data_IF_721648514541
#
_entry.id   IF_721648514541
#
_cell.length_a   1.000
_cell.length_b   1.000
_cell.length_c   1.000
_cell.angle_alpha   90.00
_cell.angle_beta   90.00
_cell.angle_gamma   90.00
#
_symmetry.space_group_name_H-M   'P 1'
#
loop_
_entity.id
_entity.type
_entity.pdbx_description
1 polymer ?
#
# COMPACT_ATOMS: atom_id res chain seq x y z
N UNK A 1 -7.37 49.21 -1.51
CA UNK A 1 -5.87 48.01 -1.32
C UNK A 1 -6.54 46.98 -0.53
N UNK A 2 -7.39 46.04 -0.90
CA UNK A 2 -8.10 45.00 0.22
C UNK A 2 -6.65 43.83 0.43
N UNK A 3 -6.70 43.84 1.60
CA UNK A 3 -5.61 42.53 2.25
C UNK A 3 -6.13 41.11 1.99
N UNK A 4 -5.43 40.63 0.63
CA UNK A 4 -6.28 38.87 0.71
C UNK A 4 -5.92 37.83 1.85
N UNK A 5 -7.18 37.57 1.89
CA UNK A 5 -6.72 36.79 3.31
C UNK A 5 -6.60 35.18 2.54
N UNK A 6 -5.11 35.29 3.19
CA UNK A 6 -4.19 33.94 2.77
C UNK A 6 -5.23 32.43 3.67
N UNK A 7 -5.94 31.50 2.99
CA UNK A 7 -6.24 30.35 3.07
C UNK A 7 -5.17 30.21 4.29
N UNK A 8 -5.84 29.87 5.58
CA UNK A 8 -4.33 29.60 6.11
C UNK A 8 -4.15 28.12 6.30
N UNK A 9 -2.70 27.55 6.32
CA UNK A 9 -2.61 26.25 6.30
C UNK A 9 -2.98 25.60 7.35
N UNK A 10 -3.88 25.67 8.03
CA UNK A 10 -4.62 24.70 9.03
C UNK A 10 -5.54 24.17 8.47
N UNK A 11 -5.72 24.71 7.76
CA UNK A 11 -7.72 24.07 7.07
C UNK A 11 -6.82 22.59 6.07
N UNK A 12 -5.62 22.86 5.72
CA UNK A 12 -5.05 21.52 4.98
C UNK A 12 -4.87 20.24 6.39
N UNK A 13 -4.71 20.62 7.27
CA UNK A 13 -4.60 19.73 8.14
C UNK A 13 -6.20 19.65 8.92
N UNK A 14 -7.30 19.99 8.70
CA UNK A 14 -8.71 19.53 8.93
C UNK A 14 -9.03 19.12 7.43
N UNK A 15 -8.36 18.30 6.95
CA UNK A 15 -8.72 17.14 5.82
C UNK A 15 -9.76 15.95 6.49
N UNK A 16 -10.90 16.11 6.46
CA UNK A 16 -11.44 14.74 7.22
C UNK A 16 -11.65 14.30 6.30
N UNK A 17 -11.16 12.79 7.13
CA UNK A 17 -10.88 11.60 6.41
C UNK A 17 -12.12 11.35 5.23
N UNK A 18 -12.00 11.18 4.07
CA UNK A 18 -12.61 11.25 3.08
C UNK A 18 -13.16 9.20 3.17
N UNK A 19 -14.34 8.82 2.53
CA UNK A 19 -14.69 6.96 3.06
C UNK A 19 -13.29 6.42 2.29
N UNK A 20 -13.39 6.91 1.00
CA UNK A 20 -12.22 6.00 -0.01
C UNK A 20 -10.70 6.20 0.77
N UNK A 21 -10.49 6.80 1.60
CA UNK A 21 -8.94 6.90 2.10
C UNK A 21 -9.44 5.70 3.29
N UNK A 22 -10.23 6.15 3.71
CA UNK A 22 -10.47 4.88 5.11
C UNK A 22 -10.34 3.62 4.40
N UNK A 23 -11.61 2.98 2.89
CA UNK A 23 -11.14 2.32 2.82
C UNK A 23 -9.59 1.49 1.99
N UNK A 24 -8.91 2.37 1.24
CA UNK A 24 -8.12 1.81 0.92
C UNK A 24 -6.97 1.61 2.18
N UNK A 25 -7.15 2.74 3.60
CA UNK A 25 -6.12 2.00 5.03
C UNK A 25 -6.16 0.84 5.39
N UNK A 26 -7.72 0.79 5.76
CA UNK A 26 -8.35 -0.75 6.28
C UNK A 26 -8.03 -1.71 4.97
N UNK A 27 -8.50 -1.75 4.05
CA UNK A 27 -8.60 -2.85 3.24
C UNK A 27 -7.05 -3.36 2.87
N UNK A 28 -6.02 -2.33 2.82
CA UNK A 28 -4.80 -2.76 2.56
C UNK A 28 -4.02 -3.38 3.84
N UNK A 29 -4.65 -2.83 4.73
CA UNK A 29 -4.00 -3.74 6.48
C UNK A 29 -4.96 -5.06 6.28
N UNK A 30 -6.02 -4.81 6.21
CA UNK A 30 -6.87 -6.51 5.76
C UNK A 30 -6.13 -7.45 4.71
N UNK A 31 -5.28 -6.63 3.68
CA UNK A 31 -4.96 -6.99 2.70
C UNK A 31 -3.35 -8.07 2.70
N UNK A 32 -2.62 -7.13 4.15
CA UNK A 32 -1.37 -7.78 5.17
C UNK A 32 -1.95 -9.29 6.01
N UNK A 33 -3.05 -9.29 6.64
CA UNK A 33 -3.33 -10.29 7.75
C UNK A 33 -3.94 -11.19 6.70
N UNK A 34 -4.89 -11.08 5.86
CA UNK A 34 -5.50 -12.22 5.20
C UNK A 34 -4.44 -13.00 3.95
N UNK A 35 -3.30 -12.20 3.79
CA UNK A 35 -1.88 -13.05 3.41
C UNK A 35 -1.11 -13.95 4.13
N UNK A 36 -0.61 -12.73 5.07
CA UNK A 36 0.58 -13.36 5.80
C UNK A 36 0.27 -13.22 7.27
N UNK A 37 -1.05 -13.66 7.98
CA UNK A 37 -1.53 -13.67 9.23
C UNK A 37 -0.90 -15.71 9.28
N UNK A 38 -0.68 -16.10 8.45
CA UNK A 38 -0.31 -17.36 8.41
C UNK A 38 1.21 -17.50 7.79
N UNK A 39 1.62 -18.40 8.41
CA UNK A 39 3.61 -18.76 7.90
C UNK A 39 3.17 -20.04 7.59
N UNK A 40 4.23 -19.87 6.24
CA UNK A 40 4.13 -21.48 5.59
C UNK A 40 5.86 -21.20 5.15
N UNK A 41 6.14 -22.64 4.98
CA UNK A 41 7.27 -23.13 4.64
C UNK A 41 7.88 -23.92 3.82
N UNK A 42 8.50 -23.69 2.87
CA UNK A 42 8.67 -24.43 1.60
C UNK A 42 9.94 -24.94 1.67
N UNK A 43 10.47 -26.09 1.69
CA UNK A 43 12.16 -26.93 1.66
C UNK A 43 12.09 -27.09 0.07
N UNK A 44 13.57 -26.67 -0.14
CA UNK A 44 14.01 -27.11 -1.73
C UNK A 44 14.14 -28.25 -2.25
N UNK A 45 14.39 -28.62 -3.31
CA UNK A 45 14.96 -30.32 -3.61
C UNK A 45 16.12 -30.47 -3.16
N UNK A 46 17.23 -29.10 -2.68
CA UNK A 46 18.47 -28.52 -2.53
C UNK A 46 18.52 -28.99 -0.73
N UNK A 47 17.47 -28.73 -0.32
CA UNK A 47 17.49 -28.61 1.29
C UNK A 47 17.41 -27.77 2.03
N UNK A 48 17.65 -26.59 1.21
CA UNK A 48 16.84 -24.60 1.22
C UNK A 48 15.96 -24.96 1.97
N UNK A 49 15.59 -24.33 3.38
CA UNK A 49 14.14 -23.81 3.75
C UNK A 49 13.44 -22.55 3.72
N UNK A 50 12.66 -22.44 3.01
CA UNK A 50 12.48 -20.62 2.51
C UNK A 50 11.13 -20.56 3.28
N UNK A 51 11.36 -19.19 3.59
CA UNK A 51 9.99 -18.82 4.39
C UNK A 51 10.42 -17.63 5.21
N UNK A 52 8.92 -17.44 6.11
CA UNK A 52 7.82 -17.56 6.63
C UNK A 52 6.40 -17.68 5.35
N UNK A 53 7.27 -16.90 4.74
CA UNK A 53 5.92 -16.89 3.33
C UNK A 53 6.19 -17.40 1.78
N UNK A 54 5.55 -17.96 1.31
CA UNK A 54 5.77 -18.72 0.23
C UNK A 54 5.04 -17.79 -0.99
N UNK A 55 5.54 -18.34 -2.22
CA UNK A 55 5.45 -17.23 -3.52
C UNK A 55 4.10 -17.06 -3.82
N UNK A 56 3.36 -18.16 -3.71
CA UNK A 56 1.55 -17.86 -3.91
C UNK A 56 0.96 -16.74 -2.65
N UNK A 57 1.52 -16.57 -1.75
CA UNK A 57 0.93 -15.68 -0.38
C UNK A 57 1.56 -14.25 -1.26
N UNK A 58 3.12 -13.71 -1.04
CA UNK A 58 3.29 -12.93 -1.82
C UNK A 58 2.30 -12.12 -3.36
N UNK A 59 2.38 -13.12 -4.13
CA UNK A 59 1.45 -12.65 -5.08
C UNK A 59 -0.03 -12.96 -5.28
N UNK A 60 -1.09 -13.02 -4.18
CA UNK A 60 -2.31 -12.88 -3.70
C UNK A 60 -1.98 -11.84 -3.31
N UNK A 61 -1.36 -10.96 -2.61
CA UNK A 61 -0.97 -9.92 -2.12
C UNK A 61 -0.85 -8.95 -2.86
N UNK A 62 0.17 -8.74 -3.86
CA UNK A 62 0.26 -7.95 -4.58
C UNK A 62 -0.73 -7.92 -5.61
N UNK A 63 -1.68 -9.04 -6.05
CA UNK A 63 -2.46 -8.62 -7.12
C UNK A 63 -3.89 -8.25 -6.16
N UNK A 64 -3.74 -7.91 -4.99
CA UNK A 64 -5.00 -7.54 -3.83
C UNK A 64 -4.74 -6.36 -3.88
N UNK A 65 -3.09 -5.88 -3.48
CA UNK A 65 -3.00 -4.27 -3.72
C UNK A 65 -3.16 -3.72 -4.75
N UNK A 66 -2.79 -4.24 -6.27
CA UNK A 66 -2.98 -3.65 -7.45
C UNK A 66 -4.58 -3.32 -7.75
N UNK A 67 -5.63 -3.93 -7.33
CA UNK A 67 -6.86 -3.81 -7.77
C UNK A 67 -7.53 -2.56 -6.99
N UNK A 68 -6.70 -2.92 -5.58
CA UNK A 68 -7.26 -1.61 -4.73
C UNK A 68 -6.57 -0.03 -5.63
N UNK A 69 -5.18 -0.04 -5.48
CA UNK A 69 -4.64 0.25 -6.60
C UNK A 69 -5.09 1.32 -7.96
N UNK A 70 -5.93 0.29 -8.64
CA UNK A 70 -6.53 1.02 -9.95
C UNK A 70 -8.11 1.29 -9.51
N UNK A 71 -8.51 0.76 -8.72
CA UNK A 71 -9.95 1.04 -7.99
C UNK A 71 -9.89 2.46 -7.47
N UNK A 72 -8.61 3.10 -6.28
CA UNK A 72 -8.66 4.16 -5.63
C UNK A 72 -7.59 5.18 -6.63
N UNK A 73 -7.04 4.98 -7.80
CA UNK A 73 -6.50 5.96 -9.02
C UNK A 73 -7.40 6.48 -9.49
N UNK A 74 -8.63 5.87 -9.80
CA UNK A 74 -9.47 6.68 -10.26
C UNK A 74 -10.55 7.44 -9.55
N UNK A 75 -10.51 7.84 -8.46
CA UNK A 75 -10.93 8.20 -7.44
C UNK A 75 -10.20 9.86 -6.85
N UNK A 76 -8.68 9.14 -6.72
CA UNK A 76 -8.25 10.29 -5.13
C UNK A 76 -6.53 10.19 -6.19
N UNK A 77 -6.63 10.06 -7.47
CA UNK A 77 -5.20 9.97 -8.20
C UNK A 77 -4.40 8.76 -7.77
N UNK A 78 -3.04 8.92 -8.60
CA UNK A 78 -2.11 7.74 -8.02
C UNK A 78 -1.34 8.28 -7.19
N UNK A 79 -0.65 9.25 -7.03
CA UNK A 79 0.05 9.79 -5.42
C UNK A 79 -0.44 9.56 -4.28
N UNK A 80 -1.88 9.76 -4.30
CA UNK A 80 -2.97 9.83 -2.98
C UNK A 80 -3.03 8.31 -2.66
N UNK A 81 -3.62 7.48 -4.10
CA UNK A 81 -3.78 6.46 -3.66
C UNK A 81 -2.98 5.95 -3.08
N UNK A 82 -1.31 5.81 -3.65
CA UNK A 82 -0.67 5.11 -2.86
C UNK A 82 -0.25 5.23 -1.70
N UNK A 83 0.36 6.59 -1.65
CA UNK A 83 0.21 6.92 0.04
C UNK A 83 -0.91 5.93 1.02
N UNK A 84 -1.88 5.88 0.88
CA UNK A 84 -2.77 5.57 1.13
C UNK A 84 -2.88 3.95 1.77
N UNK A 85 -2.33 3.34 0.36
CA UNK A 85 -2.31 1.98 0.50
C UNK A 85 -1.23 1.64 1.29
N UNK A 86 0.30 2.44 1.35
CA UNK A 86 1.48 2.10 1.63
C UNK A 86 0.86 2.12 2.88
N UNK A 87 0.26 2.88 3.68
CA UNK A 87 0.01 3.57 4.97
C UNK A 87 -0.68 1.83 5.43
N UNK A 88 -2.03 1.76 4.81
CA UNK A 88 -2.29 0.44 5.43
C UNK A 88 -2.06 -0.72 5.69
N UNK A 89 -1.13 -1.27 4.28
CA UNK A 89 -0.40 -2.00 4.38
C UNK A 89 1.11 -2.40 5.52
N UNK A 90 1.53 -1.65 5.40
CA UNK A 90 2.72 -1.04 6.32
C UNK A 90 1.76 -1.38 7.68
N UNK A 91 0.79 -0.36 8.15
CA UNK A 91 0.33 -0.41 9.14
C UNK A 91 0.21 -2.20 9.60
N UNK A 92 -0.25 -3.28 8.80
CA UNK A 92 -0.66 -4.28 9.01
C UNK A 92 0.51 -4.98 9.67
N UNK A 93 1.47 -5.01 8.58
CA UNK A 93 2.99 -5.45 8.90
C UNK A 93 3.54 -4.90 10.43
N UNK A 94 3.29 -3.26 10.32
CA UNK A 94 3.95 -2.74 11.79
C UNK A 94 3.20 -3.26 12.84
N UNK A 95 1.98 -3.35 12.56
CA UNK A 95 1.37 -4.01 14.23
C UNK A 95 1.90 -5.57 14.67
N UNK A 96 1.51 -6.23 13.33
CA UNK A 96 2.04 -7.55 13.61
C UNK A 96 3.81 -7.63 14.27
N UNK A 97 4.46 -6.50 13.84
CA UNK A 97 5.92 -6.34 14.61
C UNK A 97 6.00 -5.92 15.64
N UNK A 98 5.49 -5.10 16.17
CA UNK A 98 5.11 -4.20 17.16
C UNK A 98 5.03 -5.44 18.23
N UNK A 99 3.95 -6.34 17.99
CA UNK A 99 3.54 -7.40 18.89
C UNK A 99 4.72 -8.61 19.62
N UNK A 100 6.20 -9.19 18.62
CA UNK A 100 6.54 -10.01 18.37
C UNK A 100 8.35 -9.63 17.95
N UNK A 101 8.59 -8.32 18.61
CA UNK A 101 9.74 -8.13 17.88
C UNK A 101 10.16 -7.33 18.84
N UNK A 102 10.82 -7.43 20.08
CA UNK A 102 11.22 -6.87 20.82
C UNK A 102 12.60 -5.56 20.74
N UNK A 103 13.31 -6.12 19.76
CA UNK A 103 14.24 -5.30 19.54
C UNK A 103 14.13 -4.28 18.57
N UNK A 104 13.08 -3.67 18.63
CA UNK A 104 12.78 -2.55 17.74
C UNK A 104 12.28 -2.28 16.09
N UNK A 105 13.43 -3.59 15.31
CA UNK A 105 13.89 -3.60 14.02
C UNK A 105 12.41 -3.46 13.42
N UNK A 106 11.53 -4.04 13.91
CA UNK A 106 9.71 -3.95 13.17
C UNK A 106 9.87 -2.22 12.70
N UNK A 107 10.77 -1.20 12.94
CA UNK A 107 10.44 0.01 12.38
C UNK A 107 10.74 0.18 11.11
N UNK A 108 12.41 -0.50 11.40
CA UNK A 108 12.71 0.05 10.33
C UNK A 108 12.30 -1.28 9.06
N UNK A 109 11.83 -2.49 9.46
CA UNK A 109 10.67 -3.30 8.68
C UNK A 109 9.62 -2.46 7.95
N UNK A 110 8.95 -2.05 8.81
CA UNK A 110 7.67 -1.31 8.66
C UNK A 110 7.95 -0.20 7.44
N UNK A 111 9.21 0.66 8.06
CA UNK A 111 9.76 1.68 6.55
C UNK A 111 9.93 1.23 5.55
N UNK A 112 10.21 0.50 5.23
CA UNK A 112 10.67 -0.40 4.40
C UNK A 112 10.08 -0.86 3.40
N UNK A 113 8.39 -1.62 4.13
CA UNK A 113 6.97 -2.06 3.24
C UNK A 113 6.62 -0.79 3.22
N UNK A 114 6.57 -0.14 4.02
CA UNK A 114 5.91 1.15 3.45
C UNK A 114 6.14 2.11 2.07
N UNK A 115 7.91 2.03 2.28
CA UNK A 115 8.68 2.52 0.72
C UNK A 115 7.98 2.09 -0.55
N UNK A 116 8.66 0.27 -0.34
CA UNK A 116 8.50 -0.39 -1.10
C UNK A 116 6.57 -0.66 -1.61
N UNK A 117 5.81 -0.53 -1.15
CA UNK A 117 4.56 -0.54 -1.46
C UNK A 117 4.17 0.79 -2.09
N UNK A 118 4.79 1.56 -1.42
CA UNK A 118 4.10 3.03 -2.34
C UNK A 118 4.89 2.99 -3.60
N UNK A 119 6.30 2.39 -3.92
CA UNK A 119 6.54 2.89 -5.27
C UNK A 119 6.29 1.75 -6.27
N UNK A 120 5.64 0.54 -5.44
CA UNK A 120 5.12 -0.64 -6.29
C UNK A 120 3.53 -0.06 -6.57
N UNK A 121 2.87 0.82 -5.74
CA UNK A 121 1.27 0.98 -6.09
C UNK A 121 1.55 2.17 -6.96
N UNK A 122 2.38 3.22 -6.65
CA UNK A 122 2.77 4.20 -7.79
C UNK A 122 3.11 3.66 -9.03
N UNK A 123 4.05 2.63 -9.04
CA UNK A 123 4.41 1.65 -11.07
C UNK A 123 3.12 1.27 -11.40
N UNK A 124 2.14 0.37 -10.63
CA UNK A 124 1.17 0.14 -11.07
C UNK A 124 -0.32 0.93 -11.42
N UNK A 125 -0.48 2.56 -10.50
CA UNK A 125 -1.59 2.95 -10.59
C UNK A 125 -0.98 4.27 -12.22
N UNK A 126 0.27 4.24 -12.30
CA UNK A 126 0.90 4.78 -13.36
C UNK A 126 0.26 3.80 -14.58
N UNK A 127 0.91 2.94 -14.49
CA UNK A 127 0.89 1.98 -15.59
C UNK A 127 -0.85 1.38 -16.19
N UNK A 128 -1.48 1.54 -15.21
CA UNK A 128 -3.06 1.62 -14.82
C UNK A 128 -3.73 2.58 -15.69
N UNK A 129 -2.82 4.01 -15.90
CA UNK A 129 -3.59 5.14 -16.26
C UNK A 129 -3.05 5.58 -18.01
N UNK A 130 -2.23 4.77 -18.35
CA UNK A 130 -1.68 5.17 -19.83
C UNK A 130 -2.56 5.10 -20.55
N UNK A 131 -2.66 5.69 -21.90
CA UNK A 131 -3.74 5.88 -22.79
C UNK A 131 -3.76 4.32 -23.60
N UNK A 132 -4.75 3.77 -24.04
CA UNK A 132 -5.03 2.40 -24.67
C UNK A 132 -4.40 2.98 -25.94
N UNK A 133 -3.14 2.11 -26.84
CA UNK A 133 -3.04 1.72 -28.23
C UNK A 133 -4.26 1.98 -29.24
N UNK A 134 -5.68 2.22 -28.68
CA UNK A 134 -6.69 2.25 -29.66
C UNK A 134 -6.64 4.00 -30.13
N UNK A 135 -6.47 4.79 -29.02
CA UNK A 135 -6.46 6.40 -29.26
C UNK A 135 -5.34 6.76 -30.62
N UNK A 136 -4.78 6.18 -30.84
CA UNK A 136 -3.64 6.88 -32.08
C UNK A 136 -4.00 6.26 -33.49
N UNK A 137 -5.54 6.07 -33.78
CA UNK A 137 -5.70 5.88 -34.49
C UNK A 137 -7.37 6.66 -35.06
N UNK A 138 -7.64 7.63 -34.05
CA UNK A 138 -8.49 8.67 -34.53
C UNK A 138 -8.18 10.08 -34.71
#
# INVERSE_FOLDING_TARGET
MTPTAGRRPLDALRARPNLVTVALVVMSAITWFGWFAREEYVTSPEGNVSGPYVAWQVLGAVLTLAVLVVVGARTLGVPLTATWVAVGFAGGFGVKGAMTDDTGLYLVGTLLVAVGTFVGALAVGWLASLPGRDDAHA
#
